data_IF_215140401347
#
_entry.id   IF_215140401347
#
_cell.length_a   1.000
_cell.length_b   1.000
_cell.length_c   1.000
_cell.angle_alpha   90.00
_cell.angle_beta   90.00
_cell.angle_gamma   90.00
#
_symmetry.space_group_name_H-M   'P 1'
#
loop_
_entity.id
_entity.type
_entity.pdbx_description
1 polymer ?
#
# COMPACT_ATOMS: atom_id res chain seq x y z
N UNK A 1 23.22 51.35 27.80
CA UNK A 1 22.45 51.02 26.83
C UNK A 1 22.92 49.46 27.12
N UNK A 2 22.60 48.32 27.48
CA UNK A 2 23.05 46.96 27.69
C UNK A 2 21.69 45.72 27.78
N UNK A 3 20.87 46.07 27.50
CA UNK A 3 19.19 45.23 27.76
C UNK A 3 19.24 44.50 26.28
N UNK A 4 19.43 44.98 25.24
CA UNK A 4 19.12 44.18 24.03
C UNK A 4 20.15 42.99 23.52
N UNK A 5 21.15 42.76 24.11
CA UNK A 5 21.77 41.38 23.68
C UNK A 5 21.27 40.50 24.76
N UNK A 6 20.83 40.72 26.17
CA UNK A 6 20.56 39.62 27.34
C UNK A 6 18.96 39.17 26.63
N UNK A 7 18.12 39.96 26.63
CA UNK A 7 16.63 40.32 25.30
C UNK A 7 16.94 39.19 24.49
N UNK A 8 18.07 39.77 23.70
CA UNK A 8 18.23 38.13 22.52
C UNK A 8 18.67 36.66 22.69
N UNK A 9 19.26 36.61 23.87
CA UNK A 9 19.92 35.56 24.37
C UNK A 9 18.72 34.56 24.99
N UNK A 10 17.67 35.23 25.49
CA UNK A 10 16.72 35.12 26.29
C UNK A 10 15.79 34.14 25.42
N UNK A 11 14.97 35.21 24.42
CA UNK A 11 14.86 34.91 23.50
C UNK A 11 15.08 33.78 22.22
N UNK A 12 16.65 32.99 21.94
CA UNK A 12 16.77 32.26 21.50
C UNK A 12 16.90 30.97 22.34
N UNK A 13 17.03 31.32 23.51
CA UNK A 13 16.66 30.18 24.77
C UNK A 13 15.17 29.53 24.37
N UNK A 14 14.66 30.31 24.75
CA UNK A 14 13.03 30.47 24.74
C UNK A 14 13.08 29.62 23.31
N UNK A 15 13.42 30.34 22.09
CA UNK A 15 13.09 29.18 20.40
C UNK A 15 13.50 27.80 20.74
N UNK A 16 14.44 27.90 21.51
CA UNK A 16 15.29 26.26 21.64
C UNK A 16 14.29 25.20 22.09
N UNK A 17 14.07 26.05 23.55
CA UNK A 17 13.14 24.96 24.23
C UNK A 17 11.71 24.80 23.54
N UNK A 18 11.32 25.73 22.70
CA UNK A 18 10.20 25.66 22.31
C UNK A 18 10.32 24.68 20.69
N UNK A 19 11.04 24.47 20.07
CA UNK A 19 11.74 23.77 19.00
C UNK A 19 11.89 21.85 19.78
N UNK A 20 13.04 21.88 20.93
CA UNK A 20 13.04 20.83 21.60
C UNK A 20 11.57 19.80 22.12
N UNK A 21 10.38 21.23 22.79
CA UNK A 21 9.06 20.12 23.09
C UNK A 21 8.64 19.68 21.86
N UNK A 22 8.50 20.56 20.71
CA UNK A 22 7.68 20.57 19.30
C UNK A 22 8.50 19.26 18.71
N UNK A 23 9.77 18.98 18.88
CA UNK A 23 10.30 17.56 18.33
C UNK A 23 9.95 16.32 19.41
N UNK A 24 9.94 16.76 20.62
CA UNK A 24 9.34 15.62 21.83
C UNK A 24 8.24 15.25 21.52
N UNK A 25 7.27 16.31 21.39
CA UNK A 25 5.52 15.94 20.86
C UNK A 25 5.55 15.33 19.48
N UNK A 26 6.14 15.61 18.54
CA UNK A 26 6.09 15.13 17.44
C UNK A 26 6.63 13.36 17.63
N UNK A 27 7.54 12.78 17.99
CA UNK A 27 8.36 11.87 18.57
C UNK A 27 6.93 10.85 19.06
N UNK A 28 6.44 11.50 20.05
CA UNK A 28 5.59 10.97 20.49
C UNK A 28 3.49 10.33 20.13
N UNK A 29 3.45 11.59 18.96
CA UNK A 29 2.70 11.05 18.05
C UNK A 29 3.23 10.30 16.98
N UNK A 30 4.03 10.36 16.55
CA UNK A 30 4.69 8.77 15.65
C UNK A 30 4.70 7.96 16.31
N UNK A 31 5.19 7.43 17.55
CA UNK A 31 5.19 6.13 18.24
C UNK A 31 3.66 5.76 18.49
N UNK A 32 3.27 7.09 19.21
CA UNK A 32 1.68 6.48 19.30
C UNK A 32 1.13 6.00 17.49
N UNK A 33 0.96 6.45 16.72
CA UNK A 33 0.68 6.14 15.22
C UNK A 33 1.03 4.48 15.17
N UNK A 34 2.34 4.54 15.69
CA UNK A 34 2.68 3.15 15.04
C UNK A 34 2.52 2.02 15.90
N UNK A 35 2.57 2.36 17.13
CA UNK A 35 1.62 1.35 17.73
C UNK A 35 0.16 0.94 17.74
N UNK A 36 -0.44 2.32 17.05
CA UNK A 36 -2.18 2.20 16.71
C UNK A 36 -2.35 1.31 15.90
N UNK A 37 -1.63 1.42 14.85
CA UNK A 37 -1.76 1.39 13.20
C UNK A 37 -0.53 0.36 12.87
N UNK A 38 -0.57 -0.62 13.71
CA UNK A 38 1.20 -1.74 13.29
C UNK A 38 0.52 -2.65 11.87
N UNK A 39 -0.50 -3.14 12.32
CA UNK A 39 -0.92 -3.82 11.32
C UNK A 39 -1.36 -2.96 10.17
N UNK A 40 -1.92 -1.61 9.94
CA UNK A 40 -2.00 -0.97 8.61
C UNK A 40 -0.56 -0.79 8.30
N UNK A 41 0.41 -0.35 9.21
CA UNK A 41 1.70 0.08 8.45
C UNK A 41 2.33 -0.99 7.79
N UNK A 42 1.97 -2.59 8.47
CA UNK A 42 2.74 -4.06 8.20
C UNK A 42 1.87 -4.28 6.74
N UNK A 43 0.19 -4.05 6.54
CA UNK A 43 -0.42 -4.12 4.99
C UNK A 43 0.09 -3.26 3.97
N UNK A 44 0.73 -1.73 4.20
CA UNK A 44 0.98 -1.15 3.53
C UNK A 44 2.64 -1.24 3.18
N UNK A 45 3.33 -2.01 4.08
CA UNK A 45 4.45 -2.23 3.62
C UNK A 45 4.61 -3.74 2.53
N UNK A 46 3.93 -4.59 3.05
CA UNK A 46 3.49 -5.89 1.91
C UNK A 46 3.12 -5.20 0.32
N UNK A 47 1.68 -4.06 0.64
CA UNK A 47 1.62 -3.81 -0.75
C UNK A 47 2.57 -3.31 -1.85
N UNK A 48 4.14 -2.16 -1.30
CA UNK A 48 4.86 -1.65 -1.86
C UNK A 48 5.68 -2.94 -2.19
N UNK A 49 5.96 -4.09 -1.78
CA UNK A 49 6.18 -5.45 -1.97
C UNK A 49 5.66 -5.52 -2.88
N UNK A 50 4.75 -5.65 -3.12
CA UNK A 50 3.95 -6.05 -4.07
C UNK A 50 4.29 -5.21 -5.37
N UNK A 51 3.99 -4.18 -5.29
CA UNK A 51 4.08 -2.93 -6.26
C UNK A 51 5.48 -3.07 -7.33
N UNK A 52 6.43 -3.85 -6.99
CA UNK A 52 7.75 -3.74 -7.37
C UNK A 52 7.80 -5.19 -8.28
N UNK A 53 6.68 -6.06 -8.41
CA UNK A 53 6.49 -7.01 -9.42
C UNK A 53 5.61 -6.40 -10.35
N UNK A 54 5.11 -5.54 -10.50
CA UNK A 54 4.82 -4.58 -11.64
C UNK A 54 5.12 -5.42 -12.94
N UNK A 55 6.56 -5.15 -12.91
CA UNK A 55 6.76 -5.24 -14.69
C UNK A 55 7.82 -6.75 -14.98
N UNK A 56 7.14 -8.02 -13.75
CA UNK A 56 7.59 -8.84 -14.08
C UNK A 56 6.23 -9.80 -13.98
N UNK A 57 4.90 -9.05 -13.76
CA UNK A 57 3.65 -9.94 -13.70
C UNK A 57 2.93 -9.45 -14.93
N UNK A 58 2.37 -8.09 -15.32
CA UNK A 58 1.59 -7.38 -16.35
C UNK A 58 2.05 -8.31 -18.00
N UNK A 59 3.49 -8.77 -18.60
CA UNK A 59 4.14 -9.32 -19.80
C UNK A 59 3.08 -10.37 -19.75
N UNK A 60 2.33 -11.14 -18.38
CA UNK A 60 1.88 -12.30 -18.42
C UNK A 60 0.22 -12.26 -18.84
N UNK A 61 -0.63 -11.28 -19.33
CA UNK A 61 -1.33 -10.88 -19.45
C UNK A 61 -1.62 -10.13 -20.33
N UNK A 62 -3.25 -10.39 -21.31
CA UNK A 62 -3.22 -9.39 -22.55
C UNK A 62 -4.76 -9.36 -22.66
N UNK A 63 -5.12 -8.13 -23.27
CA UNK A 63 -6.62 -8.27 -23.67
C UNK A 63 -7.34 -7.64 -22.27
N UNK A 64 -8.35 -8.06 -22.07
CA UNK A 64 -9.21 -7.38 -21.01
C UNK A 64 -8.22 -8.06 -19.49
N UNK A 65 -7.75 -9.03 -19.72
CA UNK A 65 -7.27 -9.59 -18.19
C UNK A 65 -5.64 -8.67 -17.74
N UNK A 66 -4.78 -7.53 -19.14
CA UNK A 66 -4.01 -7.04 -18.68
C UNK A 66 -4.78 -5.62 -17.72
N UNK A 67 -5.97 -5.24 -18.80
CA UNK A 67 -6.55 -4.04 -18.32
C UNK A 67 -7.07 -4.06 -16.77
N UNK A 68 -7.59 -5.23 -16.13
CA UNK A 68 -8.12 -5.95 -14.89
C UNK A 68 -6.79 -5.61 -13.94
N UNK A 69 -6.08 -6.04 -14.70
CA UNK A 69 -4.46 -6.49 -13.70
C UNK A 69 -3.80 -5.04 -13.35
N UNK A 70 -3.89 -4.26 -14.82
CA UNK A 70 -3.39 -2.57 -14.62
C UNK A 70 -4.47 -2.01 -13.32
N UNK A 71 -5.17 -2.10 -13.29
CA UNK A 71 -6.49 -1.17 -12.43
C UNK A 71 -6.05 -1.79 -10.96
N UNK A 72 -5.81 -3.00 -11.14
CA UNK A 72 -5.14 -3.23 -9.16
C UNK A 72 -4.01 -2.73 -9.12
N UNK A 73 -3.15 -2.40 -9.90
CA UNK A 73 -1.83 -1.49 -9.72
C UNK A 73 -1.86 -0.06 -9.73
N UNK A 74 -2.56 -0.10 -10.74
CA UNK A 74 -2.99 1.52 -10.23
C UNK A 74 -3.32 2.06 -8.69
N UNK A 75 -4.49 1.40 -8.45
CA UNK A 75 -5.39 1.52 -7.09
C UNK A 75 -4.20 1.38 -5.93
N UNK A 76 -2.90 0.68 -6.34
CA UNK A 76 -2.26 0.25 -5.51
C UNK A 76 -1.31 1.50 -5.32
N UNK A 77 -1.01 1.73 -6.30
CA UNK A 77 -0.21 3.06 -6.67
C UNK A 77 -0.77 4.57 -5.62
N UNK A 78 -1.94 4.64 -6.20
CA UNK A 78 -2.57 5.63 -5.26
C UNK A 78 -2.75 5.49 -3.58
N UNK A 79 -2.92 4.35 -3.58
CA UNK A 79 -3.08 4.32 -1.84
C UNK A 79 -1.73 4.42 -1.61
N UNK A 80 -0.46 4.23 -2.11
CA UNK A 80 0.87 4.86 -1.63
C UNK A 80 1.95 5.81 -1.84
N UNK A 81 0.98 6.71 -2.45
CA UNK A 81 0.87 7.91 -3.10
C UNK A 81 0.28 8.83 -2.06
N UNK A 82 -1.01 8.28 -1.25
CA UNK A 82 -1.82 9.14 -0.24
C UNK A 82 -0.96 9.39 1.04
N UNK A 83 0.48 8.21 0.81
CA UNK A 83 1.13 8.67 2.33
C UNK A 83 -0.10 7.95 3.24
N UNK A 84 0.66 7.12 4.46
CA UNK A 84 0.39 6.19 5.81
C UNK A 84 0.02 7.48 6.72
N UNK A 85 0.85 8.69 6.52
CA UNK A 85 1.40 9.63 8.03
C UNK A 85 1.12 11.05 6.47
N UNK A 86 -0.31 11.42 6.01
CA UNK A 86 -0.83 12.63 5.16
C UNK A 86 -0.51 13.73 6.23
N UNK A 87 -0.06 15.25 5.60
CA UNK A 87 0.15 16.09 6.29
C UNK A 87 -1.32 16.55 6.59
N UNK A 88 -2.18 16.62 5.36
CA UNK A 88 -3.77 16.78 5.26
C UNK A 88 -4.85 16.13 4.21
N UNK A 89 -5.59 15.50 4.74
CA UNK A 89 -6.47 14.21 4.30
C UNK A 89 -6.42 12.94 5.12
N UNK A 90 -7.34 11.86 4.98
CA UNK A 90 -7.22 10.71 5.50
C UNK A 90 -6.73 9.71 5.49
N UNK A 91 -6.40 9.14 6.65
CA UNK A 91 -5.54 8.25 6.70
C UNK A 91 -6.12 6.95 5.78
N UNK A 92 -5.59 5.93 4.86
CA UNK A 92 -5.44 5.01 3.95
C UNK A 92 -6.53 3.78 4.95
N UNK A 93 -7.60 3.51 5.14
CA UNK A 93 -7.89 1.91 6.08
C UNK A 93 -7.31 0.81 5.60
N UNK A 94 -7.50 0.05 7.14
CA UNK A 94 -6.89 -1.13 6.81
C UNK A 94 -7.18 -1.87 6.14
N UNK A 95 -9.19 -2.11 5.92
CA UNK A 95 -9.88 -2.69 5.26
C UNK A 95 -9.14 -2.89 3.42
N UNK A 96 -9.10 -1.14 3.07
CA UNK A 96 -8.52 -0.52 1.65
C UNK A 96 -7.28 -1.12 1.14
N UNK A 97 -6.50 -1.04 2.54
CA UNK A 97 -5.18 -1.68 1.84
C UNK A 97 -5.11 -3.21 2.40
N UNK A 98 -5.62 -4.02 2.61
CA UNK A 98 -5.95 -5.50 2.82
C UNK A 98 -6.50 -5.73 0.84
N UNK A 99 -7.92 -5.56 1.32
CA UNK A 99 -8.50 -5.45 -0.31
C UNK A 99 -7.29 -5.39 -1.21
N UNK A 100 -6.75 -4.16 -1.34
CA UNK A 100 -5.46 -4.02 -2.52
C UNK A 100 -5.16 -5.16 -2.34
N UNK A 101 -4.15 -5.26 -1.66
CA UNK A 101 -3.12 -6.62 -1.08
C UNK A 101 -3.76 -7.64 -1.74
N UNK A 102 -4.84 -7.83 -1.47
CA UNK A 102 -5.47 -8.91 -1.53
C UNK A 102 -5.32 -9.15 -3.59
N UNK A 103 -6.08 -8.07 -4.33
CA UNK A 103 -6.09 -8.02 -5.20
C UNK A 103 -4.73 -8.03 -6.58
N UNK A 104 -3.56 -7.55 -5.89
CA UNK A 104 -2.91 -7.65 -6.39
C UNK A 104 -1.60 -9.77 -6.27
N UNK A 105 -2.00 -10.06 -4.85
CA UNK A 105 -1.44 -11.51 -4.87
C UNK A 105 -2.45 -12.30 -5.93
N UNK A 106 -3.69 -12.43 -5.82
CA UNK A 106 -4.23 -12.64 -7.20
C UNK A 106 -3.70 -12.76 -7.94
N UNK A 107 -3.32 -11.34 -8.84
CA UNK A 107 -2.25 -11.24 -9.78
C UNK A 107 -1.00 -11.48 -10.18
N UNK A 108 -0.65 -11.81 -8.91
CA UNK A 108 0.85 -12.16 -8.98
C UNK A 108 0.67 -13.74 -9.05
N UNK A 109 -0.21 -14.14 -8.34
CA UNK A 109 -0.83 -15.95 -7.87
C UNK A 109 -0.91 -16.36 -9.49
N UNK A 110 -1.88 -15.82 -10.35
CA UNK A 110 -2.29 -15.99 -11.55
C UNK A 110 -0.87 -16.33 -12.36
N UNK A 111 0.20 -15.49 -12.52
CA UNK A 111 1.13 -15.19 -12.69
C UNK A 111 2.13 -16.90 -12.54
N UNK A 112 2.42 -17.49 -11.36
CA UNK A 112 3.08 -18.43 -10.70
C UNK A 112 2.31 -19.79 -12.05
N UNK A 113 1.15 -19.68 -12.05
CA UNK A 113 0.32 -20.89 -12.20
C UNK A 113 0.28 -20.69 -14.04
N UNK A 114 0.40 -19.37 -14.71
CA UNK A 114 0.95 -19.53 -16.17
C UNK A 114 2.24 -20.07 -16.35
N UNK A 115 3.09 -19.64 -15.26
CA UNK A 115 4.33 -20.39 -15.60
C UNK A 115 4.30 -21.86 -15.70
N UNK A 116 3.67 -22.19 -14.63
CA UNK A 116 3.29 -23.96 -14.27
C UNK A 116 2.84 -24.43 -15.61
N UNK A 117 2.13 -23.69 -16.27
CA UNK A 117 0.66 -24.41 -17.30
C UNK A 117 1.75 -24.29 -18.56
N UNK A 118 2.80 -23.35 -18.77
CA UNK A 118 3.31 -23.27 -19.98
C UNK A 118 4.43 -24.40 -19.42
N UNK A 119 4.53 -25.11 -18.51
CA UNK A 119 5.83 -25.85 -18.45
C UNK A 119 5.14 -27.57 -18.76
N UNK A 120 3.73 -27.72 -18.72
CA UNK A 120 3.14 -28.77 -18.96
C UNK A 120 2.51 -28.81 -20.50
N UNK A 121 3.29 -29.11 -21.22
CA UNK A 121 2.60 -29.35 -22.79
C UNK A 121 0.94 -29.33 -23.00
N UNK A 122 0.75 -28.72 -24.12
CA UNK A 122 -0.39 -29.00 -24.66
C UNK A 122 -1.09 -30.42 -24.64
N UNK A 123 -2.42 -30.53 -23.91
CA UNK A 123 -2.95 -31.62 -23.98
C UNK A 123 -3.81 -31.08 -22.23
N UNK A 124 -3.89 -30.48 -21.52
CA UNK A 124 -4.43 -30.32 -20.16
C UNK A 124 -5.76 -29.78 -20.33
N UNK A 125 -6.93 -30.17 -19.97
CA UNK A 125 -8.42 -29.27 -19.41
C UNK A 125 -8.12 -28.03 -18.82
N UNK A 126 -8.96 -26.81 -19.74
CA UNK A 126 -9.00 -25.39 -18.91
C UNK A 126 -9.30 -25.37 -17.77
N UNK A 127 -8.60 -24.74 -16.88
CA UNK A 127 -9.34 -24.72 -15.51
C UNK A 127 -9.98 -23.53 -15.73
N UNK A 128 -11.17 -24.35 -14.85
CA UNK A 128 -12.31 -23.19 -14.31
C UNK A 128 -11.63 -22.10 -13.49
N UNK A 129 -11.76 -20.62 -14.03
CA UNK A 129 -11.59 -19.64 -12.84
C UNK A 129 -12.83 -18.76 -11.94
N UNK A 130 -12.67 -19.21 -10.67
CA UNK A 130 -13.81 -18.84 -9.73
C UNK A 130 -13.51 -17.34 -9.06
N UNK A 131 -14.43 -16.36 -9.46
CA UNK A 131 -14.03 -15.28 -9.25
C UNK A 131 -15.30 -14.65 -7.95
N UNK A 132 -15.03 -13.78 -6.83
CA UNK A 132 -15.77 -13.54 -5.91
C UNK A 132 -16.62 -12.73 -6.05
N UNK A 133 -17.95 -12.89 -6.37
CA UNK A 133 -18.88 -11.59 -6.52
C UNK A 133 -18.13 -10.07 -5.65
N UNK A 134 -18.66 -8.61 -6.41
CA UNK A 134 -18.41 -7.73 -5.19
C UNK A 134 -19.19 -7.35 -4.27
N UNK A 135 -20.88 -8.10 -4.48
CA UNK A 135 -21.86 -8.00 -3.27
C UNK A 135 -21.55 -9.38 -2.30
N UNK A 136 -20.36 -9.95 -2.12
CA UNK A 136 -20.30 -11.13 -1.46
C UNK A 136 -21.38 -12.61 -1.23
N UNK A 137 -22.12 -12.43 -2.47
CA UNK A 137 -23.40 -13.32 -2.87
C UNK A 137 -22.27 -14.60 -3.55
N UNK A 138 -21.38 -14.99 -3.68
CA UNK A 138 -20.67 -16.10 -3.54
C UNK A 138 -19.69 -16.18 -4.55
N UNK A 139 -19.18 -17.15 -5.80
CA UNK A 139 -17.91 -17.21 -6.80
C UNK A 139 -19.04 -17.40 -7.84
N UNK A 140 -18.36 -17.07 -9.24
CA UNK A 140 -18.98 -17.03 -10.58
C UNK A 140 -18.06 -17.69 -11.33
N UNK A 141 -18.03 -18.57 -12.00
CA UNK A 141 -17.23 -19.63 -12.39
C UNK A 141 -17.85 -19.42 -13.70
N UNK A 142 -16.45 -18.88 -14.47
CA UNK A 142 -16.16 -20.28 -15.71
C UNK A 142 -15.31 -20.46 -16.53
N UNK A 143 -16.17 -21.21 -17.25
CA UNK A 143 -15.11 -22.67 -17.75
C UNK A 143 -15.32 -22.01 -19.22
N UNK A 144 -13.49 -22.36 -20.08
CA UNK A 144 -13.41 -22.47 -21.10
C UNK A 144 -13.79 -23.68 -21.99
#
# INVERSE_FOLDING_TARGET
MLNDSSARTQDIINANIYLENNIALANAYKTAFDQKNSELIKAYEQLKEYLITEPDVLPYYYGNELDAVRIFYTSAKNLVNNKLEPLEGEVPTLVEVNITNRNLLLAIQGVIIRRNISSIGSGGTFPSWSFARPDGSGTTTTTY
#
